data_IF_816779984681
#
_entry.id   IF_816779984681
#
_cell.length_a   1.000
_cell.length_b   1.000
_cell.length_c   1.000
_cell.angle_alpha   90.00
_cell.angle_beta   90.00
_cell.angle_gamma   90.00
#
_symmetry.space_group_name_H-M   'P 1'
#
loop_
_entity.id
_entity.type
_entity.pdbx_description
1 polymer ?
#
# COMPACT_ATOMS: atom_id res chain seq x y z
N UNK A 1 15.88 -7.04 -2.63
CA UNK A 1 16.08 -7.87 -1.41
C UNK A 1 14.66 -7.68 -0.69
N UNK A 2 14.15 -6.89 -0.77
CA UNK A 2 12.97 -7.11 -0.65
C UNK A 2 11.44 -7.46 -1.03
N UNK A 3 12.20 -7.50 -2.04
CA UNK A 3 10.87 -7.48 -3.33
C UNK A 3 10.18 -8.64 -2.94
N UNK A 4 10.14 -10.13 -2.15
CA UNK A 4 9.71 -10.79 -1.58
C UNK A 4 8.87 -10.66 -1.00
N UNK A 5 9.10 -9.88 0.42
CA UNK A 5 8.59 -9.64 1.32
C UNK A 5 7.37 -8.46 1.39
N UNK A 6 7.54 -8.26 0.27
CA UNK A 6 6.44 -6.99 0.18
C UNK A 6 5.52 -7.49 -1.21
N UNK A 7 5.97 -8.25 -1.83
CA UNK A 7 4.79 -9.03 -2.77
C UNK A 7 4.15 -9.89 -1.60
N UNK A 8 5.04 -10.62 -0.86
CA UNK A 8 4.01 -11.76 -0.18
C UNK A 8 3.07 -10.55 0.91
N UNK A 9 3.17 -9.54 1.20
CA UNK A 9 2.37 -8.91 2.58
C UNK A 9 0.86 -8.31 1.64
N UNK A 10 1.81 -7.98 0.24
CA UNK A 10 0.24 -7.21 -0.82
C UNK A 10 -0.44 -8.32 -1.02
N UNK A 11 0.01 -9.12 -1.52
CA UNK A 11 -1.00 -10.88 -1.91
C UNK A 11 -1.78 -11.08 -0.72
N UNK A 12 -1.22 -11.26 0.71
CA UNK A 12 -1.42 -11.48 2.12
C UNK A 12 -2.79 -10.58 2.94
N UNK A 13 -2.30 -9.46 2.41
CA UNK A 13 -3.27 -8.19 2.68
C UNK A 13 -4.93 -8.19 1.51
N UNK A 14 -4.48 -8.38 0.12
CA UNK A 14 -5.34 -8.61 -0.80
C UNK A 14 -6.37 -10.09 -0.02
N UNK A 15 -5.70 -11.10 0.23
CA UNK A 15 -6.49 -12.70 0.14
C UNK A 15 -7.31 -12.01 1.37
N UNK A 16 -6.66 -11.96 2.43
CA UNK A 16 -7.06 -11.67 3.77
C UNK A 16 -8.63 -10.39 3.53
N UNK A 17 -7.92 -9.77 2.37
CA UNK A 17 -9.08 -8.56 2.74
C UNK A 17 -10.41 -8.96 1.96
N UNK A 18 -10.35 -10.03 1.36
CA UNK A 18 -11.41 -10.65 0.65
C UNK A 18 -12.22 -10.95 1.21
N UNK A 19 -11.80 -12.24 2.27
CA UNK A 19 -11.77 -13.39 3.40
C UNK A 19 -12.50 -12.19 4.40
N UNK A 20 -12.65 -11.36 4.63
CA UNK A 20 -13.06 -10.68 5.90
C UNK A 20 -14.18 -10.09 4.95
N UNK A 21 -14.45 -9.56 3.93
CA UNK A 21 -15.28 -8.52 3.70
C UNK A 21 -16.42 -9.75 2.78
N UNK A 22 -16.31 -11.20 2.27
CA UNK A 22 -17.10 -12.39 2.40
C UNK A 22 -17.58 -12.88 3.99
N UNK A 23 -17.00 -12.59 4.94
CA UNK A 23 -17.32 -13.18 5.75
C UNK A 23 -18.74 -12.21 6.86
N UNK A 24 -17.89 -11.14 6.34
CA UNK A 24 -18.82 -9.58 6.73
C UNK A 24 -19.88 -9.52 5.93
N UNK A 25 -20.09 -9.81 4.59
CA UNK A 25 -21.44 -10.23 4.08
C UNK A 25 -22.03 -11.19 4.08
N UNK A 26 -21.96 -12.16 4.75
CA UNK A 26 -22.29 -13.73 5.54
C UNK A 26 -22.82 -13.14 6.59
N UNK A 27 -22.67 -12.44 7.21
CA UNK A 27 -22.85 -12.07 8.53
C UNK A 27 -23.86 -10.93 8.27
N UNK A 28 -24.01 -10.05 7.37
CA UNK A 28 -24.81 -9.12 6.93
C UNK A 28 -26.39 -9.90 6.60
N UNK A 29 -26.01 -11.43 5.78
CA UNK A 29 -27.39 -11.95 5.21
C UNK A 29 -27.61 -12.63 5.87
N UNK A 30 -27.11 -13.15 6.87
CA UNK A 30 -27.26 -14.41 8.04
C UNK A 30 -28.28 -12.87 9.32
N UNK A 31 -28.14 -12.10 9.16
CA UNK A 31 -28.88 -10.56 10.53
C UNK A 31 -29.89 -10.49 9.73
N UNK A 32 -30.21 -10.54 8.06
CA UNK A 32 -30.95 -9.96 7.04
C UNK A 32 -32.22 -10.42 7.32
N UNK A 33 -31.75 -11.56 7.92
CA UNK A 33 -32.71 -13.13 7.59
C UNK A 33 -33.52 -13.00 8.99
N UNK A 34 -32.66 -12.93 10.50
CA UNK A 34 -32.75 -13.38 11.64
C UNK A 34 -32.51 -12.07 12.55
N UNK A 35 -33.01 -11.17 12.72
CA UNK A 35 -33.14 -9.41 12.99
C UNK A 35 -33.43 -10.05 15.04
N UNK A 36 -33.56 -11.19 15.43
CA UNK A 36 -33.85 -10.81 16.49
C UNK A 36 -32.24 -11.34 17.28
N UNK A 37 -31.22 -11.96 16.41
CA UNK A 37 -30.37 -12.82 17.42
C UNK A 37 -28.96 -11.45 16.76
N UNK A 38 -29.26 -10.77 17.52
CA UNK A 38 -28.25 -9.18 17.97
C UNK A 38 -27.34 -9.66 18.81
N UNK A 39 -25.88 -10.22 17.98
CA UNK A 39 -24.64 -9.86 18.31
C UNK A 39 -24.41 -8.94 17.60
N UNK A 40 -24.30 -7.56 17.56
CA UNK A 40 -23.56 -6.43 17.20
C UNK A 40 -22.05 -6.13 17.28
N UNK A 41 -21.63 -7.00 18.05
CA UNK A 41 -20.25 -7.32 19.11
C UNK A 41 -19.07 -7.47 17.63
N UNK A 42 -19.90 -8.90 17.29
CA UNK A 42 -19.07 -9.33 16.10
C UNK A 42 -18.77 -8.94 14.87
N UNK A 43 -19.97 -8.07 14.48
CA UNK A 43 -20.03 -7.14 13.48
C UNK A 43 -19.19 -6.18 13.51
N UNK A 44 -19.17 -5.57 14.97
CA UNK A 44 -18.14 -4.23 15.11
C UNK A 44 -16.82 -4.58 15.35
N UNK A 45 -16.69 -5.81 15.55
CA UNK A 45 -15.09 -6.02 15.43
C UNK A 45 -14.63 -6.69 14.40
N UNK A 46 -15.49 -6.70 13.72
CA UNK A 46 -15.56 -7.28 12.12
C UNK A 46 -14.66 -5.58 11.50
N UNK A 47 -15.79 -4.56 11.68
CA UNK A 47 -15.55 -3.73 10.96
C UNK A 47 -14.34 -3.16 11.04
N UNK A 48 -14.22 -2.85 12.93
CA UNK A 48 -12.99 -2.40 13.27
C UNK A 48 -11.33 -3.16 12.56
N UNK A 49 -11.53 -4.23 12.28
CA UNK A 49 -10.09 -5.10 11.93
C UNK A 49 -10.12 -5.27 10.25
N UNK A 50 -11.27 -4.48 10.12
CA UNK A 50 -11.09 -4.41 8.35
C UNK A 50 -10.53 -3.17 8.11
N UNK A 51 -11.24 -1.74 8.94
CA UNK A 51 -10.37 -0.50 9.13
C UNK A 51 -9.07 -0.29 9.50
N UNK A 52 -8.60 -0.90 10.41
CA UNK A 52 -6.97 -1.18 11.42
C UNK A 52 -6.35 -1.67 9.76
N UNK A 53 -6.38 -2.43 9.37
CA UNK A 53 -5.81 -3.45 8.02
C UNK A 53 -5.29 -1.62 6.87
N UNK A 54 -6.70 -1.43 6.62
CA UNK A 54 -6.49 -0.15 5.46
C UNK A 54 -5.42 0.62 6.03
N UNK A 55 -6.10 1.51 7.15
CA UNK A 55 -5.06 2.54 7.71
C UNK A 55 -3.65 1.90 8.01
N UNK A 56 -3.66 0.61 8.38
CA UNK A 56 -1.86 0.31 8.18
C UNK A 56 -0.93 0.28 6.84
N UNK A 57 -2.33 -0.25 5.86
CA UNK A 57 -1.71 -0.04 4.61
C UNK A 57 -1.54 0.99 3.66
N UNK A 58 -2.50 1.85 4.38
CA UNK A 58 -2.13 3.71 3.73
C UNK A 58 -1.03 4.53 3.91
N UNK A 59 -0.82 4.07 5.42
CA UNK A 59 -0.03 4.51 6.56
C UNK A 59 1.65 4.11 6.01
N UNK A 60 1.92 2.71 5.47
CA UNK A 60 3.08 1.94 4.83
C UNK A 60 2.88 3.19 3.48
N UNK A 61 2.24 2.78 2.55
CA UNK A 61 2.08 3.44 1.73
C UNK A 61 2.34 4.76 1.69
N UNK A 62 2.59 5.87 2.38
CA UNK A 62 2.35 7.35 2.42
C UNK A 62 3.96 7.40 2.73
N UNK A 63 4.18 6.25 3.93
CA UNK A 63 5.85 6.80 4.59
C UNK A 63 6.63 6.39 2.88
N UNK A 64 6.47 5.26 2.29
CA UNK A 64 7.24 4.87 0.88
C UNK A 64 7.23 5.85 -0.20
N UNK A 65 6.14 6.79 0.02
CA UNK A 65 6.30 7.91 -1.13
C UNK A 65 7.13 9.06 -0.20
N UNK A 66 7.14 9.23 0.80
CA UNK A 66 7.85 10.19 1.81
C UNK A 66 9.11 10.20 1.55
N UNK A 67 9.89 8.43 1.73
CA UNK A 67 10.56 8.66 1.45
C UNK A 67 11.07 8.58 -0.20
N UNK A 68 10.52 8.01 -1.23
CA UNK A 68 11.07 8.26 -1.95
C UNK A 68 11.02 10.10 -2.00
N UNK A 69 10.30 10.39 -2.05
CA UNK A 69 10.22 12.20 -2.04
C UNK A 69 11.74 12.64 -1.55
N UNK A 70 11.78 12.09 -0.61
CA UNK A 70 13.07 13.09 -0.16
C UNK A 70 14.46 12.62 -0.57
N UNK A 71 14.53 11.27 -0.85
CA UNK A 71 15.25 10.46 -1.98
C UNK A 71 15.56 11.59 -3.00
N UNK A 72 14.57 11.93 -3.66
CA UNK A 72 14.40 12.90 -4.77
C UNK A 72 14.86 13.91 -4.96
N UNK A 73 14.39 14.67 -3.83
CA UNK A 73 14.97 16.08 -3.01
C UNK A 73 16.80 16.18 -2.98
N UNK A 74 17.00 14.65 -2.42
CA UNK A 74 18.27 15.03 -1.99
C UNK A 74 19.08 14.65 -3.66
N UNK A 75 18.92 13.85 -4.81
CA UNK A 75 19.24 13.80 -6.04
C UNK A 75 19.27 15.62 -6.80
N UNK A 76 17.94 16.07 -6.53
CA UNK A 76 17.87 17.30 -7.39
C UNK A 76 18.72 18.06 -6.73
N UNK A 77 19.22 18.54 -5.15
CA UNK A 77 19.85 19.50 -4.52
C UNK A 77 21.30 18.95 -5.24
N UNK A 78 21.68 17.78 -5.28
CA UNK A 78 23.27 17.30 -5.08
C UNK A 78 23.14 17.62 -6.57
N UNK A 79 22.82 17.71 -7.81
CA UNK A 79 22.68 17.99 -9.18
C UNK A 79 22.62 19.50 -9.58
N UNK A 80 21.96 20.24 -8.01
CA UNK A 80 22.54 21.87 -8.56
C UNK A 80 23.42 22.29 -7.77
N UNK A 81 24.02 21.62 -6.86
CA UNK A 81 25.18 21.71 -6.43
C UNK A 81 26.25 21.31 -7.22
N UNK A 82 26.24 20.19 -8.20
CA UNK A 82 27.03 19.81 -8.97
C UNK A 82 27.17 21.20 -10.88
N UNK A 83 26.53 21.32 -10.65
CA UNK A 83 26.33 23.29 -11.97
C UNK A 83 26.67 24.24 -11.00
N UNK A 84 27.10 24.19 -10.08
CA UNK A 84 26.85 25.12 -9.12
C UNK A 84 28.33 25.69 -8.90
N UNK A 85 29.25 27.06 -8.44
CA UNK A 85 30.46 27.12 -7.94
C UNK A 85 31.21 26.70 -6.44
N UNK A 86 30.51 25.12 -6.30
CA UNK A 86 30.73 24.49 -5.12
C UNK A 86 32.22 24.34 -5.24
N UNK A 87 32.66 23.85 -4.42
CA UNK A 87 34.49 23.39 -3.84
C UNK A 87 34.51 21.82 -4.34
N UNK A 88 35.12 21.58 -4.64
CA UNK A 88 35.74 20.18 -5.26
C UNK A 88 35.09 18.84 -4.51
N UNK A 89 35.18 19.45 -3.26
CA UNK A 89 34.90 18.13 -2.01
C UNK A 89 33.34 18.42 -2.33
N UNK A 90 32.52 18.92 -2.27
CA UNK A 90 30.89 19.19 -2.08
C UNK A 90 30.72 18.26 -3.75
N UNK A 91 31.20 18.41 -4.25
CA UNK A 91 31.29 17.76 -5.98
C UNK A 91 31.47 16.52 -6.07
N UNK A 92 32.48 15.81 -5.14
CA UNK A 92 32.71 14.72 -5.24
C UNK A 92 31.54 13.56 -4.00
N UNK A 93 31.21 14.48 -3.23
CA UNK A 93 30.14 14.07 -2.30
C UNK A 93 29.09 13.97 -3.37
N UNK A 94 28.65 14.39 -3.99
CA UNK A 94 27.36 14.68 -4.93
C UNK A 94 27.16 13.84 -5.74
N UNK A 95 28.24 13.41 -6.26
CA UNK A 95 28.69 12.60 -7.24
C UNK A 95 28.94 11.08 -6.90
N UNK A 96 29.34 11.34 -5.22
CA UNK A 96 29.47 9.73 -4.75
C UNK A 96 27.89 9.35 -4.12
N UNK A 97 27.31 10.34 -3.68
CA UNK A 97 25.47 10.36 -3.55
C UNK A 97 24.74 9.82 -4.78
N UNK A 98 24.99 10.23 -6.28
CA UNK A 98 24.55 10.10 -7.45
C UNK A 98 24.18 8.75 -8.02
N UNK A 99 25.74 8.20 -7.37
CA UNK A 99 26.50 6.72 -7.90
C UNK A 99 25.34 5.69 -7.16
N UNK A 100 25.54 5.95 -5.53
CA UNK A 100 25.30 5.20 -4.78
C UNK A 100 23.93 4.79 -5.08
N UNK A 101 22.91 5.92 -5.32
CA UNK A 101 21.16 5.98 -5.72
C UNK A 101 21.42 5.07 -7.26
N UNK A 102 22.41 5.54 -7.89
CA UNK A 102 22.19 4.95 -9.43
C UNK A 102 22.24 3.24 -9.09
N UNK A 103 23.26 2.81 -8.36
CA UNK A 103 23.56 1.01 -8.36
C UNK A 103 22.56 1.16 -7.34
N UNK A 104 22.21 1.22 -5.86
CA UNK A 104 21.50 0.64 -4.74
C UNK A 104 19.89 1.20 -4.43
N UNK A 105 19.41 2.17 -5.68
CA UNK A 105 17.67 2.57 -5.50
C UNK A 105 17.86 2.66 -6.66
N UNK A 106 16.51 1.72 -6.64
CA UNK A 106 15.44 1.57 -7.27
C UNK A 106 14.23 1.48 -6.39
N UNK A 107 13.01 2.39 -7.66
CA UNK A 107 11.79 2.57 -6.33
C UNK A 107 11.62 0.80 -6.44
N UNK A 108 10.99 0.58 -5.66
CA UNK A 108 10.50 -0.86 -5.23
C UNK A 108 9.18 -1.49 -6.12
N UNK A 109 9.88 -2.36 -6.79
CA UNK A 109 9.09 -2.83 -7.98
C UNK A 109 9.10 -4.64 -7.82
N UNK A 110 8.09 -5.19 -6.72
CA UNK A 110 8.17 -6.65 -6.42
C UNK A 110 8.05 -7.12 -7.98
N UNK A 111 9.06 -8.31 -8.54
CA UNK A 111 9.60 -8.75 -9.80
C UNK A 111 8.98 -7.63 -10.83
N UNK A 112 8.97 -6.57 -10.70
CA UNK A 112 8.43 -5.73 -11.93
C UNK A 112 7.06 -5.63 -12.00
N UNK A 113 6.09 -6.40 -11.43
CA UNK A 113 4.47 -6.44 -11.69
C UNK A 113 3.83 -5.18 -11.36
N UNK A 114 4.60 -4.28 -10.57
CA UNK A 114 3.71 -3.06 -9.96
C UNK A 114 4.59 -2.10 -9.12
N UNK A 115 4.63 -1.13 -8.98
CA UNK A 115 5.23 -0.13 -8.33
C UNK A 115 4.75 -0.25 -7.01
N UNK A 116 5.69 -0.20 -5.70
CA UNK A 116 4.56 0.24 -4.58
C UNK A 116 4.85 1.36 -4.09
N UNK A 117 3.44 2.02 -4.47
CA UNK A 117 3.29 3.67 -4.68
C UNK A 117 1.87 3.87 -4.14
N UNK A 118 1.24 4.76 -3.53
CA UNK A 118 0.32 5.28 -3.24
C UNK A 118 -0.80 4.41 -4.39
N UNK A 119 -0.49 4.60 -5.45
CA UNK A 119 -1.34 4.35 -6.97
C UNK A 119 -1.61 2.59 -6.69
N UNK A 120 -0.75 1.86 -6.05
CA UNK A 120 -0.79 0.70 -5.95
C UNK A 120 -2.31 0.11 -5.11
N UNK A 121 -1.92 1.11 -3.83
CA UNK A 121 -3.10 0.54 -2.67
C UNK A 121 -4.45 1.06 -3.34
N UNK A 122 -4.65 2.11 -4.40
CA UNK A 122 -5.68 2.69 -4.80
C UNK A 122 -6.27 1.54 -5.80
N UNK A 123 -5.25 1.03 -6.66
CA UNK A 123 -5.76 -0.06 -7.64
C UNK A 123 -6.16 -1.02 -6.74
N UNK A 124 -5.53 -1.66 -5.48
CA UNK A 124 -5.65 -2.53 -4.79
C UNK A 124 -7.13 -2.48 -4.09
N UNK A 125 -7.84 -1.53 -3.75
CA UNK A 125 -8.83 -0.95 -3.08
C UNK A 125 -9.78 -0.91 -4.66
N UNK A 126 -9.45 -0.85 -5.32
CA UNK A 126 -10.73 -0.53 -6.54
C UNK A 126 -11.08 -2.04 -6.83
N UNK A 127 -10.06 -2.84 -7.16
CA UNK A 127 -10.13 -4.18 -7.39
C UNK A 127 -11.19 -4.48 -5.88
N UNK A 128 -10.65 -4.75 -4.67
CA UNK A 128 -11.37 -5.23 -3.29
C UNK A 128 -13.04 -4.55 -3.44
N UNK A 129 -12.74 -3.19 -4.08
CA UNK A 129 -14.63 -2.43 -3.95
C UNK A 129 -15.07 -3.66 -5.34
N UNK A 130 -14.89 -3.79 -6.33
CA UNK A 130 -15.42 -4.05 -7.33
C UNK A 130 -15.79 -5.29 -7.11
N UNK A 131 -15.21 -6.62 -6.33
CA UNK A 131 -15.15 -7.67 -5.99
C UNK A 131 -16.10 -7.45 -4.81
N UNK A 132 -16.01 -6.82 -4.32
CA UNK A 132 -17.54 -6.25 -3.06
C UNK A 132 -18.58 -6.37 -3.56
N UNK A 133 -18.96 -5.21 -4.40
CA UNK A 133 -19.95 -5.24 -5.31
C UNK A 133 -20.50 -6.74 -5.94
N UNK A 134 -19.94 -7.24 -6.33
CA UNK A 134 -20.07 -8.50 -7.18
C UNK A 134 -20.61 -9.11 -6.00
N UNK A 135 -19.58 -9.64 -5.04
CA UNK A 135 -20.12 -10.43 -4.11
C UNK A 135 -21.53 -10.37 -3.18
N UNK A 136 -21.97 -9.26 -3.16
CA UNK A 136 -23.51 -8.14 -2.74
C UNK A 136 -24.36 -8.76 -3.63
N UNK A 137 -24.16 -8.63 -5.23
CA UNK A 137 -24.60 -8.71 -5.84
C UNK A 137 -25.27 -10.22 -5.87
N UNK A 138 -24.73 -11.01 -6.02
CA UNK A 138 -24.77 -12.61 -5.34
C UNK A 138 -25.44 -13.00 -4.09
N UNK A 139 -25.24 -12.38 -3.22
CA UNK A 139 -25.88 -12.25 -1.63
C UNK A 139 -27.15 -11.50 -1.76
N UNK A 140 -27.86 -11.05 -2.57
CA UNK A 140 -28.92 -9.88 -2.34
C UNK A 140 -30.32 -10.46 -3.78
N UNK A 141 -29.41 -11.33 -5.16
CA UNK A 141 -30.62 -12.07 -6.07
C UNK A 141 -30.01 -13.44 -5.41
#
# INVERSE_FOLDING_TARGET
MFNLPVLYRSSETFILGLIKAQVLISFLHYYSINPDCGIPIIQGMLYIVIMKYLLLQNGLSYHIEEFYSAIKMAQDSCSLILGSRSTDEEKKLCRNIQRLHRVLFSKMKPFGLFYEDIRHTLRVFELLTNYIVVLLQFALL
#
